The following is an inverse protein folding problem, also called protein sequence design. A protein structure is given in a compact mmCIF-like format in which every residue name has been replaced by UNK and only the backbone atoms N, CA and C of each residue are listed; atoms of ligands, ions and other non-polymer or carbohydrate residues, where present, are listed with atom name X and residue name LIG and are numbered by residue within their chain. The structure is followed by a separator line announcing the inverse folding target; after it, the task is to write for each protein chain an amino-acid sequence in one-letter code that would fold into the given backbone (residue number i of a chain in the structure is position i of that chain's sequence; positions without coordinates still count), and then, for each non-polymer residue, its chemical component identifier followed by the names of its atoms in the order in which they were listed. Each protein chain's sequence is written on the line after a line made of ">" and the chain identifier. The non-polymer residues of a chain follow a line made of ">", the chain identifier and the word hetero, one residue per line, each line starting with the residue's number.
data_IF_857669614443
#
_entry.id   IF_857669614443
#
_cell.length_a   1.000
_cell.length_b   1.000
_cell.length_c   1.000
_cell.angle_alpha   90.00
_cell.angle_beta   90.00
_cell.angle_gamma   90.00
#
_symmetry.space_group_name_H-M   'P 1'
#
loop_
_entity.id
_entity.type
_entity.pdbx_description
1 polymer ?
#
# COMPACT_ATOMS: atom_id res chain seq x y z
N UNK A 1 15.10 -18.01 -10.97
CA UNK A 1 13.70 -16.70 -10.54
C UNK A 1 14.35 -15.49 -10.55
N UNK A 2 14.03 -14.47 -11.91
CA UNK A 2 15.22 -13.38 -11.77
C UNK A 2 14.61 -12.05 -10.71
N UNK A 3 15.17 -11.90 -9.77
CA UNK A 3 15.42 -10.93 -8.92
C UNK A 3 14.53 -10.21 -9.26
N UNK A 4 13.13 -9.93 -8.25
CA UNK A 4 12.24 -8.63 -8.61
C UNK A 4 13.32 -7.68 -7.24
N UNK A 5 14.09 -6.56 -7.65
CA UNK A 5 14.61 -6.34 -6.71
C UNK A 5 13.50 -4.75 -6.58
N UNK A 6 12.55 -4.90 -5.37
CA UNK A 6 11.82 -4.29 -5.04
C UNK A 6 12.84 -2.65 -4.15
N UNK A 7 12.34 -2.01 -4.82
CA UNK A 7 12.68 -0.78 -4.26
C UNK A 7 11.89 -0.37 -2.93
N UNK A 8 12.85 -0.26 -2.03
CA UNK A 8 12.50 0.52 -0.72
C UNK A 8 13.20 1.68 -0.52
N UNK A 9 11.41 2.04 0.05
CA UNK A 9 11.45 3.77 0.38
C UNK A 9 12.01 4.10 1.92
N UNK A 10 12.55 5.53 2.11
CA UNK A 10 12.54 5.45 3.53
C UNK A 10 12.14 6.51 3.81
N UNK A 11 11.02 6.09 5.19
CA UNK A 11 10.50 7.89 5.72
C UNK A 11 11.52 8.08 6.62
N UNK A 12 12.31 8.72 6.23
CA UNK A 12 13.12 10.06 7.26
C UNK A 12 12.47 10.43 8.28
N UNK A 13 10.93 10.63 8.44
CA UNK A 13 10.67 11.06 9.97
C UNK A 13 10.37 10.12 10.58
N UNK A 14 9.89 8.89 10.29
CA UNK A 14 9.84 8.13 11.40
C UNK A 14 10.66 6.94 11.24
N UNK A 15 11.71 6.78 10.43
CA UNK A 15 12.97 5.80 10.32
C UNK A 15 12.41 4.59 10.53
N UNK A 16 11.54 4.42 9.14
CA UNK A 16 11.51 3.26 8.27
C UNK A 16 11.55 2.91 7.33
N UNK A 17 11.94 1.71 7.06
CA UNK A 17 11.93 1.29 5.47
C UNK A 17 10.88 0.84 4.85
N UNK A 18 9.85 1.48 3.85
CA UNK A 18 8.88 1.01 2.96
C UNK A 18 9.08 0.33 1.70
N UNK A 19 8.18 -1.31 1.38
CA UNK A 19 8.61 -1.35 0.70
C UNK A 19 7.10 -0.39 -0.30
N UNK A 20 7.90 -0.58 -1.79
CA UNK A 20 7.17 0.07 -2.93
C UNK A 20 6.68 -0.74 -3.92
N UNK A 21 5.17 -0.48 -4.03
CA UNK A 21 4.17 -0.91 -5.25
C UNK A 21 5.14 -0.84 -6.20
N UNK A 22 4.83 -1.70 -7.13
CA UNK A 22 5.99 -2.13 -8.27
C UNK A 22 5.77 -0.92 -9.50
N UNK A 23 4.68 -0.63 -9.58
CA UNK A 23 4.47 0.55 -10.34
C UNK A 23 5.57 1.90 -10.11
N UNK A 24 5.40 2.07 -9.12
CA UNK A 24 6.06 3.00 -8.19
C UNK A 24 7.96 2.88 -8.32
N UNK A 25 8.41 1.43 -8.11
CA UNK A 25 9.39 1.12 -8.42
C UNK A 25 9.75 1.42 -9.61
N UNK A 26 9.36 0.58 -10.89
CA UNK A 26 9.78 0.99 -12.45
C UNK A 26 9.89 2.51 -12.08
N UNK A 27 8.89 3.14 -11.81
CA UNK A 27 8.73 4.58 -12.60
C UNK A 27 10.37 5.34 -12.21
N UNK A 28 10.27 5.08 -10.37
CA UNK A 28 11.75 5.78 -9.66
C UNK A 28 12.88 5.34 -10.33
N UNK A 29 12.64 3.56 -10.54
CA UNK A 29 14.00 3.54 -11.73
C UNK A 29 14.20 3.98 -12.71
N UNK A 30 13.47 4.66 -13.78
CA UNK A 30 13.23 5.17 -15.09
C UNK A 30 14.15 6.72 -14.87
N UNK A 31 13.19 7.53 -13.41
CA UNK A 31 14.06 8.38 -13.06
C UNK A 31 15.46 8.68 -12.83
N UNK A 32 15.76 7.82 -12.44
CA UNK A 32 17.28 7.44 -11.59
C UNK A 32 18.00 7.13 -13.13
N UNK A 33 17.55 6.16 -14.01
CA UNK A 33 18.70 5.77 -14.95
C UNK A 33 18.94 7.21 -15.79
N UNK A 34 17.61 7.78 -15.83
CA UNK A 34 17.87 8.55 -17.52
C UNK A 34 17.67 10.56 -16.78
N UNK A 35 18.06 10.66 -15.70
CA UNK A 35 18.07 12.04 -14.90
C UNK A 35 16.64 12.44 -14.99
N UNK A 36 15.85 11.98 -15.45
CA UNK A 36 14.70 12.77 -15.42
C UNK A 36 13.83 12.61 -14.03
N UNK A 37 13.09 13.93 -14.58
CA UNK A 37 11.74 13.94 -13.39
C UNK A 37 10.76 13.10 -12.51
N UNK A 38 10.92 12.69 -11.20
CA UNK A 38 10.15 11.37 -11.18
C UNK A 38 8.69 12.28 -11.47
N UNK A 39 7.73 10.94 -11.85
CA UNK A 39 6.85 11.16 -12.38
C UNK A 39 5.77 11.72 -11.11
N UNK A 40 4.75 12.59 -11.52
CA UNK A 40 4.19 13.63 -10.37
C UNK A 40 3.17 12.55 -9.67
N UNK A 41 2.41 11.57 -10.12
CA UNK A 41 2.03 10.50 -9.80
C UNK A 41 2.64 9.67 -8.37
N UNK A 42 3.98 9.58 -8.97
CA UNK A 42 4.46 8.88 -8.21
C UNK A 42 5.24 9.62 -6.94
N UNK A 43 5.23 10.93 -7.24
CA UNK A 43 6.16 11.88 -6.06
C UNK A 43 4.82 12.37 -4.85
N UNK A 44 3.68 12.25 -5.53
CA UNK A 44 2.43 12.16 -4.61
C UNK A 44 2.40 10.92 -3.71
N UNK A 45 1.98 9.73 -4.78
CA UNK A 45 2.43 8.71 -3.44
C UNK A 45 2.96 8.96 -2.29
N UNK A 46 4.26 9.00 -2.67
CA UNK A 46 5.44 9.16 -1.91
C UNK A 46 5.39 9.72 -0.48
N UNK A 47 4.71 11.02 -1.18
CA UNK A 47 3.96 12.11 0.02
C UNK A 47 3.24 11.77 0.75
N UNK A 48 2.12 11.01 0.19
CA UNK A 48 1.12 10.01 0.85
C UNK A 48 1.69 9.15 1.63
N UNK A 49 2.41 8.32 1.72
CA UNK A 49 3.25 7.73 2.65
C UNK A 49 3.97 8.34 3.16
N UNK A 50 4.22 8.54 3.25
CA UNK A 50 5.37 9.88 4.20
C UNK A 50 4.18 10.41 5.06
N UNK A 51 3.14 10.61 5.41
CA UNK A 51 2.21 11.38 5.94
C UNK A 51 1.37 10.01 6.70
N UNK A 52 1.41 8.69 6.19
CA UNK A 52 0.70 8.34 6.77
C UNK A 52 0.31 8.17 8.06
N UNK A 53 -0.60 8.18 8.66
CA UNK A 53 -1.11 8.64 10.00
C UNK A 53 -1.06 7.27 10.61
N UNK A 54 -1.22 6.27 10.13
CA UNK A 54 -0.59 4.59 10.90
C UNK A 54 0.56 4.75 11.32
N UNK A 55 1.71 5.57 10.26
CA UNK A 55 2.80 5.34 11.06
C UNK A 55 3.55 6.25 11.71
N UNK A 56 2.62 7.45 11.69
CA UNK A 56 2.95 8.49 12.71
C UNK A 56 2.43 7.86 14.39
N UNK A 57 1.25 6.86 14.30
CA UNK A 57 0.67 6.80 15.35
C UNK A 57 1.87 5.70 16.15
N UNK A 58 2.28 4.30 14.89
CA UNK A 58 2.90 3.52 15.72
C UNK A 58 4.47 4.03 15.62
N UNK A 59 5.16 4.78 15.00
CA UNK A 59 6.28 5.53 14.77
C UNK A 59 6.52 7.11 15.06
N UNK A 60 5.95 7.35 16.41
CA UNK A 60 5.86 8.84 16.73
C UNK A 60 7.78 9.51 16.34
N UNK A 61 8.64 9.22 16.71
CA UNK A 61 9.58 9.37 16.53
C UNK A 61 10.43 8.51 15.14
N UNK A 62 11.46 9.17 14.58
CA UNK A 62 12.50 8.30 13.86
C UNK A 62 13.54 6.96 14.84
N UNK A 63 13.38 7.63 15.89
CA UNK A 63 13.76 6.40 16.81
C UNK A 63 13.15 5.08 16.69
N UNK A 64 12.38 5.84 17.00
CA UNK A 64 11.25 4.04 17.10
C UNK A 64 11.28 3.60 15.81
N UNK A 65 10.94 3.78 15.08
CA UNK A 65 11.13 2.88 13.03
C UNK A 65 12.62 2.62 13.45
N UNK A 66 13.33 3.32 13.94
CA UNK A 66 14.79 2.63 13.41
C UNK A 66 15.06 1.03 14.39
N UNK A 67 14.58 1.92 15.58
CA UNK A 67 14.62 -0.03 16.41
C UNK A 67 13.35 -0.95 16.00
N UNK A 68 12.53 -0.56 15.41
CA UNK A 68 11.64 -1.65 14.96
C UNK A 68 12.01 -2.47 14.02
N UNK A 69 12.69 -1.71 12.75
CA UNK A 69 13.12 -2.25 11.73
C UNK A 69 14.29 -3.44 12.15
N UNK A 70 14.48 -3.56 12.87
CA UNK A 70 15.55 -4.35 13.37
C UNK A 70 14.71 -5.86 14.31
N UNK A 71 13.15 -5.83 13.90
CA UNK A 71 12.21 -6.53 14.41
C UNK A 71 11.21 -7.01 12.91
N UNK A 72 11.78 -6.26 12.32
CA UNK A 72 11.38 -6.92 10.77
C UNK A 72 11.83 -8.09 10.28
N UNK A 73 11.06 -8.85 9.56
CA UNK A 73 11.42 -10.27 9.38
C UNK A 73 10.84 -10.53 7.61
N UNK A 74 12.29 -10.59 7.06
CA UNK A 74 11.75 -10.38 5.36
C UNK A 74 11.76 -11.83 4.88
N UNK A 75 12.39 -12.69 5.64
CA UNK A 75 11.64 -13.77 5.16
C UNK A 75 10.20 -14.39 5.20
N UNK A 76 10.00 -14.25 6.22
CA UNK A 76 8.26 -14.24 7.03
C UNK A 76 7.16 -13.52 5.66
N UNK A 77 7.69 -12.37 5.70
CA UNK A 77 6.76 -11.48 4.47
C UNK A 77 6.74 -12.51 3.37
N UNK A 78 8.11 -12.66 2.37
CA UNK A 78 8.14 -13.26 1.46
C UNK A 78 6.56 -14.43 1.31
N UNK A 79 7.05 -15.20 2.74
CA UNK A 79 5.74 -16.41 3.07
C UNK A 79 4.56 -15.89 2.95
N UNK A 80 4.33 -14.83 3.61
CA UNK A 80 3.11 -14.16 3.99
C UNK A 80 2.50 -13.33 2.88
N UNK A 81 3.67 -13.31 1.50
CA UNK A 81 2.81 -12.44 0.28
C UNK A 81 2.84 -14.01 -0.76
N UNK A 82 3.57 -14.43 -0.62
CA UNK A 82 3.37 -15.93 -1.59
C UNK A 82 2.00 -16.40 -1.29
N UNK A 83 1.16 -16.62 0.29
CA UNK A 83 -0.08 -16.98 0.84
C UNK A 83 -1.07 -16.00 -0.29
N UNK A 84 -0.62 -14.79 0.43
CA UNK A 84 -1.43 -13.46 -0.02
C UNK A 84 -1.94 -13.95 -1.60
N UNK A 85 -1.20 -14.03 -2.21
CA UNK A 85 -1.48 -14.48 -4.05
C UNK A 85 -2.22 -15.53 -4.21
N UNK A 86 -1.97 -16.51 -3.18
CA UNK A 86 -2.80 -17.78 -2.88
C UNK A 86 -4.02 -17.74 -2.70
N UNK A 87 -4.36 -17.63 -1.75
CA UNK A 87 -5.71 -16.68 -1.39
C UNK A 87 -6.23 -15.73 -2.37
N UNK A 88 -5.61 -14.96 -3.29
CA UNK A 88 -5.96 -14.08 -4.43
C UNK A 88 -6.41 -14.85 -5.43
N UNK A 89 -5.84 -15.56 -6.04
CA UNK A 89 -6.21 -16.44 -6.90
C UNK A 89 -7.95 -17.31 -6.65
N UNK A 90 -7.81 -17.65 -5.14
CA UNK A 90 -8.76 -18.28 -4.65
C UNK A 90 -10.17 -17.56 -4.56
N UNK A 91 -9.87 -16.21 -4.25
CA UNK A 91 -10.69 -15.03 -4.16
C UNK A 91 -11.37 -15.46 -5.58
N UNK A 92 -10.01 -14.67 -6.63
CA UNK A 92 -10.97 -14.33 -8.04
C UNK A 92 -12.09 -15.54 -8.58
N UNK A 93 -11.58 -16.75 -8.27
CA UNK A 93 -12.20 -18.00 -8.50
C UNK A 93 -13.69 -18.08 -7.93
N UNK A 94 -14.03 -17.35 -6.57
CA UNK A 94 -14.98 -17.54 -5.66
C UNK A 94 -15.60 -16.27 -6.59
N UNK A 95 -15.48 -15.04 -6.41
CA UNK A 95 -16.06 -13.84 -7.24
C UNK A 95 -16.77 -14.22 -8.64
N UNK A 96 -15.34 -14.60 -9.77
CA UNK A 96 -15.96 -15.56 -10.71
C UNK A 96 -17.78 -15.99 -10.69
N UNK A 97 -17.33 -17.18 -9.86
CA UNK A 97 -18.75 -18.15 -9.57
C UNK A 97 -20.11 -17.14 -8.72
N UNK A 98 -19.76 -16.47 -8.70
CA UNK A 98 -20.93 -15.46 -8.07
C UNK A 98 -21.61 -14.40 -9.55
N UNK A 99 -20.24 -14.75 -10.82
CA UNK A 99 -20.78 -13.93 -11.86
C UNK A 99 -19.99 -12.18 -11.88
N UNK A 100 -18.72 -12.21 -11.23
CA UNK A 100 -18.22 -11.18 -10.78
C UNK A 100 -16.96 -11.03 -11.41
N UNK A 101 -16.52 -9.93 -12.53
CA UNK A 101 -15.34 -10.00 -13.48
C UNK A 101 -14.89 -8.85 -13.38
N UNK A 102 -15.09 -7.65 -13.16
CA UNK A 102 -14.87 -6.00 -12.74
C UNK A 102 -14.51 -6.20 -11.53
N UNK A 103 -13.36 -6.32 -11.64
CA UNK A 103 -13.13 -6.45 -9.74
C UNK A 103 -11.51 -6.23 -9.88
N UNK A 104 -10.81 -5.70 -8.27
CA UNK A 104 -9.59 -5.49 -7.78
C UNK A 104 -9.32 -6.40 -6.81
N UNK A 105 -8.34 -6.97 -6.49
CA UNK A 105 -7.39 -7.64 -4.91
C UNK A 105 -6.64 -6.83 -4.64
N UNK A 106 -6.32 -5.90 -3.79
CA UNK A 106 -5.34 -5.32 -3.30
C UNK A 106 -4.65 -6.35 -1.84
N UNK A 107 -3.45 -6.18 -2.06
CA UNK A 107 -2.85 -6.57 -0.48
C UNK A 107 -2.61 -5.14 0.02
N UNK A 108 -2.88 -5.11 1.37
CA UNK A 108 -2.51 -3.60 2.29
C UNK A 108 -1.71 -4.05 3.39
N UNK A 109 -1.90 -2.66 4.35
CA UNK A 109 -1.23 -3.36 5.76
C UNK A 109 0.41 -3.46 5.86
N UNK A 110 0.63 -4.08 6.64
CA UNK A 110 2.08 -4.69 7.44
C UNK A 110 2.82 -5.70 5.81
N UNK A 111 2.50 -6.34 5.26
CA UNK A 111 2.81 -7.06 4.52
C UNK A 111 3.42 -6.26 3.32
N UNK A 112 2.31 -5.63 2.77
CA UNK A 112 2.87 -4.76 1.32
C UNK A 112 3.66 -3.82 1.76
N UNK A 113 3.68 -3.34 3.12
CA UNK A 113 4.81 -2.17 3.35
C UNK A 113 6.19 -2.67 3.63
N UNK A 114 5.99 -3.79 3.43
CA UNK A 114 7.14 -4.59 4.01
C UNK A 114 7.88 -4.46 5.74
N UNK A 115 6.92 -4.21 6.55
CA UNK A 115 7.19 -4.42 7.84
C UNK A 115 6.74 -5.00 8.94
N UNK A 116 7.07 -6.52 8.30
CA UNK A 116 6.30 -7.38 8.66
C UNK A 116 7.11 -7.97 10.02
N UNK A 117 6.15 -8.65 11.24
CA UNK A 117 6.49 -8.87 11.92
C UNK A 117 6.34 -10.53 12.31
N UNK A 118 7.23 -10.99 12.99
CA UNK A 118 7.63 -12.64 13.26
C UNK A 118 6.64 -13.45 13.57
N UNK A 119 6.21 -14.54 13.41
CA UNK A 119 5.58 -15.01 13.97
C UNK A 119 5.27 -15.07 15.29
N UNK A 120 6.45 -15.52 15.31
CA UNK A 120 6.43 -15.60 17.42
C UNK A 120 6.20 -14.14 18.10
N UNK A 121 6.41 -13.42 17.23
CA UNK A 121 5.82 -11.96 17.51
C UNK A 121 4.67 -11.90 19.10
N UNK A 122 4.48 -11.46 20.43
CA UNK A 122 2.90 -11.26 20.32
C UNK A 122 1.80 -10.73 19.77
N UNK A 123 2.20 -10.31 18.61
CA UNK A 123 1.44 -9.37 17.85
C UNK A 123 2.21 -9.85 16.44
N UNK A 124 1.60 -10.81 15.62
CA UNK A 124 2.42 -11.29 14.61
C UNK A 124 1.63 -10.30 13.12
N UNK A 125 1.78 -10.18 11.64
CA UNK A 125 1.69 -9.80 11.08
C UNK A 125 0.53 -10.42 10.19
N UNK A 126 -0.30 -9.85 9.91
CA UNK A 126 -1.47 -10.17 9.24
C UNK A 126 -1.68 -9.95 7.78
N UNK A 127 -2.22 -11.20 6.99
CA UNK A 127 -2.93 -10.93 5.52
C UNK A 127 -3.86 -9.58 5.50
N UNK A 128 -3.64 -8.64 4.69
CA UNK A 128 -5.10 -7.75 4.85
C UNK A 128 -5.45 -7.86 3.21
N UNK A 129 -6.64 -8.18 2.82
CA UNK A 129 -6.43 -7.99 1.33
C UNK A 129 -8.10 -7.20 1.40
N UNK A 130 -8.16 -6.13 0.11
CA UNK A 130 -9.12 -5.67 -0.60
C UNK A 130 -9.70 -5.92 -1.29
N UNK A 131 -10.91 -6.36 -1.77
CA UNK A 131 -11.39 -6.85 -3.05
C UNK A 131 -12.66 -5.46 -3.07
N UNK A 132 -12.10 -4.75 -3.99
CA UNK A 132 -13.06 -3.66 -4.71
C UNK A 132 -12.91 -3.69 -6.17
N UNK A 133 -14.19 -3.72 -5.84
CA UNK A 133 -15.47 -3.88 -7.41
C UNK A 133 -16.83 -3.53 -7.02
N UNK A 134 -18.06 -3.49 -8.07
CA UNK A 134 -19.60 -3.63 -7.75
C UNK A 134 -19.70 -4.59 -6.94
N UNK A 135 -20.37 -4.41 -5.76
CA UNK A 135 -21.22 -5.50 -5.42
C UNK A 135 -22.46 -5.08 -4.96
N UNK A 136 -23.60 -5.31 -4.66
CA UNK A 136 -24.90 -5.24 -3.79
C UNK A 136 -24.36 -5.63 -2.98
N UNK A 137 -25.24 -5.59 -1.93
CA UNK A 137 -25.20 -6.09 -0.14
C UNK A 137 -25.08 -7.71 -0.26
N UNK A 138 -25.88 -8.69 -1.79
CA UNK A 138 -25.78 -9.77 -1.07
C UNK A 138 -25.05 -10.27 -1.88
N UNK A 139 -24.69 -9.55 -2.99
CA UNK A 139 -22.94 -10.89 -3.57
C UNK A 139 -22.06 -10.33 -3.02
N UNK A 140 -21.80 -8.99 -2.28
CA UNK A 140 -20.99 -9.19 -0.81
C UNK A 140 -20.63 -10.12 0.05
N UNK A 141 -21.89 -10.35 0.76
CA UNK A 141 -22.33 -11.32 2.07
C UNK A 141 -21.96 -12.76 1.26
N UNK A 142 -22.78 -13.06 0.03
CA UNK A 142 -22.31 -14.18 -0.06
C UNK A 142 -21.19 -14.65 -0.81
N UNK A 143 -20.11 -13.42 -1.57
CA UNK A 143 -18.51 -13.67 -1.63
C UNK A 143 -17.89 -13.93 -0.52
N UNK A 144 -18.46 -13.18 0.99
CA UNK A 144 -17.90 -13.53 1.81
C UNK A 144 -18.31 -14.60 2.43
N UNK A 145 -18.88 -15.28 2.75
CA UNK A 145 -19.31 -16.77 2.75
C UNK A 145 -18.64 -17.81 2.18
N UNK A 146 -18.65 -17.42 0.99
CA UNK A 146 -17.62 -18.25 0.08
C UNK A 146 -15.76 -18.94 -0.01
N UNK A 147 -15.46 -17.39 0.23
CA UNK A 147 -13.99 -17.35 0.96
C UNK A 147 -13.89 -17.74 2.31
N UNK A 148 -14.91 -17.84 3.44
CA UNK A 148 -14.40 -18.01 4.62
C UNK A 148 -14.13 -19.56 4.87
N UNK A 149 -13.99 -20.22 4.44
CA UNK A 149 -13.54 -21.49 4.81
C UNK A 149 -11.63 -21.75 4.01
N UNK A 150 -11.87 -20.80 3.38
CA UNK A 150 -10.17 -20.38 2.37
C UNK A 150 -9.34 -19.66 3.81
N UNK A 151 -9.99 -18.35 4.14
CA UNK A 151 -9.20 -17.42 5.16
C UNK A 151 -9.61 -18.96 6.32
N UNK A 152 -10.34 -19.10 6.71
CA UNK A 152 -9.67 -20.20 7.80
C UNK A 152 -9.05 -20.93 7.53
N UNK A 153 -8.71 -22.07 6.63
CA UNK A 153 -7.21 -22.60 6.35
C UNK A 153 -6.14 -21.93 5.99
N UNK A 154 -6.39 -20.90 5.17
CA UNK A 154 -5.17 -19.50 5.74
C UNK A 154 -4.74 -19.54 6.67
N UNK A 155 -5.74 -19.08 8.06
CA UNK A 155 -5.30 -18.85 9.00
C UNK A 155 -5.06 -19.76 10.04
N UNK A 156 -5.12 -21.06 9.88
CA UNK A 156 -4.54 -22.06 10.40
C UNK A 156 -3.09 -22.72 10.00
N UNK A 157 -2.75 -22.55 8.60
CA UNK A 157 -1.29 -22.62 8.09
C UNK A 157 -0.60 -21.98 8.56
N UNK A 158 -0.70 -20.38 8.11
CA UNK A 158 0.36 -19.37 9.07
C UNK A 158 -0.02 -18.84 10.35
N UNK A 159 -0.81 -19.14 11.65
CA UNK A 159 -1.08 -19.29 12.58
C UNK A 159 -1.37 -17.46 13.31
N UNK A 160 -2.25 -16.72 11.97
CA UNK A 160 -2.14 -16.04 12.05
C UNK A 160 -3.54 -15.50 11.27
N UNK A 161 -3.95 -13.94 11.30
CA UNK A 161 -5.05 -13.58 10.85
C UNK A 161 -5.16 -13.06 9.53
N UNK A 162 -6.22 -13.45 8.72
CA UNK A 162 -6.40 -12.58 7.32
C UNK A 162 -7.70 -12.09 7.30
N UNK A 163 -7.67 -11.04 6.96
CA UNK A 163 -8.54 -10.13 6.61
C UNK A 163 -8.43 -9.98 5.35
N UNK A 164 -10.32 -9.73 4.70
CA UNK A 164 -10.87 -9.93 3.25
C UNK A 164 -12.02 -8.63 3.23
N UNK A 165 -11.96 -7.45 3.02
CA UNK A 165 -12.94 -6.64 3.20
C UNK A 165 -13.03 -6.32 1.47
N UNK A 166 -14.04 -6.59 1.42
CA UNK A 166 -15.00 -5.98 0.05
C UNK A 166 -15.44 -4.66 0.03
N UNK A 167 -15.51 -3.52 -0.92
CA UNK A 167 -15.37 -2.30 -1.12
C UNK A 167 -15.74 -2.28 -2.20
N UNK A 168 -16.85 -1.16 -2.23
CA UNK A 168 -17.10 -0.29 -3.53
C UNK A 168 -16.60 0.75 -4.05
N UNK A 169 -16.37 0.69 -4.95
CA UNK A 169 -15.24 1.84 -5.56
C UNK A 169 -16.08 3.12 -4.78
N UNK A 170 -17.48 3.45 -4.79
CA UNK A 170 -18.18 4.90 -4.96
C UNK A 170 -18.40 4.96 -3.30
N UNK A 171 -17.87 3.60 -2.33
CA UNK A 171 -17.46 3.92 -1.32
C UNK A 171 -15.88 4.59 -0.58
N UNK A 172 -15.25 4.13 -1.50
CA UNK A 172 -13.81 4.66 -1.66
C UNK A 172 -13.71 6.15 -2.25
N UNK A 173 -14.43 6.58 -2.88
CA UNK A 173 -14.34 8.05 -3.63
C UNK A 173 -15.25 8.94 -2.75
N UNK A 174 -16.04 8.25 -1.90
CA UNK A 174 -16.78 9.32 -0.61
C UNK A 174 -15.63 9.56 0.31
N UNK A 175 -16.35 10.58 1.04
CA UNK A 175 -15.61 11.54 1.67
C UNK A 175 -14.15 12.15 1.30
N UNK A 176 -14.13 12.56 0.02
CA UNK A 176 -13.17 13.07 -0.44
C UNK A 176 -11.94 12.43 -0.70
N UNK A 177 -11.86 11.11 -1.30
CA UNK A 177 -11.31 10.09 -1.42
C UNK A 177 -10.61 9.27 -0.24
N UNK A 178 -10.94 9.92 0.95
CA UNK A 178 -10.02 9.43 2.44
C UNK A 178 -9.84 8.16 2.62
N UNK A 179 -11.06 6.96 2.36
CA UNK A 179 -10.62 5.73 2.35
C UNK A 179 -9.05 4.82 1.31
N UNK A 180 -9.87 5.67 0.12
CA UNK A 180 -8.24 5.06 -1.17
C UNK A 180 -7.14 5.95 -0.69
N UNK A 181 -6.88 7.04 0.28
CA UNK A 181 -5.59 7.61 0.39
C UNK A 181 -5.61 6.75 1.56
N UNK A 182 -5.91 5.98 2.47
CA UNK A 182 -5.48 5.04 3.41
C UNK A 182 -4.82 4.03 2.75
N UNK A 183 -5.32 3.50 1.98
CA UNK A 183 -4.62 2.28 0.80
C UNK A 183 -3.42 2.67 0.03
N UNK A 184 -3.42 3.70 -0.88
CA UNK A 184 -2.20 4.46 -1.00
C UNK A 184 -1.03 4.73 -0.16
N UNK A 185 -1.53 5.27 1.09
CA UNK A 185 -0.56 5.05 2.33
C UNK A 185 -0.22 4.41 2.83
N UNK A 186 -1.14 2.92 2.98
CA UNK A 186 -0.38 2.01 3.31
C UNK A 186 0.45 1.09 2.39
N UNK A 187 0.97 1.38 1.27
CA UNK A 187 1.55 1.32 -0.20
C UNK A 187 0.83 0.11 -0.66
N UNK A 188 -0.75 -0.14 -0.63
CA UNK A 188 -1.35 -1.09 -1.30
C UNK A 188 -0.47 -1.43 -2.62
N UNK A 189 -0.89 -2.95 -2.84
CA UNK A 189 -0.14 -3.58 -4.31
C UNK A 189 -1.18 -4.28 -4.91
N UNK A 190 -1.62 -4.09 -5.81
CA UNK A 190 -2.52 -4.85 -6.46
C UNK A 190 -1.89 -6.28 -7.24
N UNK A 191 -2.64 -7.17 -6.44
CA UNK A 191 -3.01 -8.73 -6.71
C UNK A 191 -3.27 -9.01 -7.60
N UNK A 192 -4.55 -8.61 -7.95
CA UNK A 192 -5.39 -8.65 -9.19
C UNK A 192 -5.89 -7.73 -9.73
N UNK A 193 -5.95 -6.82 -10.66
CA UNK A 193 -6.47 -5.69 -11.28
C UNK A 193 -6.59 -5.81 -12.67
N UNK A 194 -7.14 -6.74 -13.31
CA UNK A 194 -7.17 -7.06 -15.09
C UNK A 194 -8.08 -6.09 -15.83
N UNK A 195 -8.81 -5.12 -15.06
CA UNK A 195 -9.54 -4.27 -16.06
C UNK A 195 -9.05 -2.91 -15.62
N UNK A 196 -8.04 -3.00 -14.81
CA UNK A 196 -7.98 -1.47 -14.19
C UNK A 196 -8.73 -0.33 -12.76
N UNK A 197 -9.48 -0.96 -12.60
CA UNK A 197 -10.61 -0.53 -11.54
C UNK A 197 -9.79 0.18 -10.06
N UNK A 198 -8.45 -0.58 -9.62
CA UNK A 198 -7.96 0.17 -8.35
C UNK A 198 -6.87 0.92 -9.28
N UNK A 199 -6.50 1.05 -10.69
CA UNK A 199 -5.71 1.99 -10.99
C UNK A 199 -6.11 2.90 -11.22
N UNK A 200 -7.10 2.79 -12.30
CA UNK A 200 -8.09 4.25 -12.58
C UNK A 200 -8.55 5.01 -11.12
N UNK A 201 -9.06 4.31 -10.26
CA UNK A 201 -9.73 5.13 -8.77
C UNK A 201 -8.47 5.61 -8.26
N UNK A 202 -6.97 4.92 -8.28
CA UNK A 202 -5.83 5.46 -7.52
C UNK A 202 -5.30 6.92 -8.27
N UNK A 203 -5.49 6.65 -9.59
CA UNK A 203 -4.79 8.37 -10.29
C UNK A 203 -6.21 9.18 -10.08
N UNK A 204 -7.38 8.71 -10.02
CA UNK A 204 -8.65 9.76 -9.42
C UNK A 204 -8.56 10.31 -8.45
N UNK A 205 -8.07 9.71 -7.10
CA UNK A 205 -7.74 9.92 -5.76
C UNK A 205 -6.63 11.17 -5.87
N UNK A 206 -5.07 10.42 -6.47
CA UNK A 206 -4.26 11.07 -6.55
C UNK A 206 -4.17 12.70 -7.45
N UNK A 207 -5.34 12.67 -8.32
CA UNK A 207 -5.52 13.58 -9.19
C UNK A 207 -6.59 15.40 -8.57
N UNK A 208 -7.57 14.31 -7.37
CA UNK A 208 -8.35 14.90 -6.44
C UNK A 208 -7.08 15.45 -5.63
N UNK A 209 -6.38 15.02 -4.88
CA UNK A 209 -5.49 16.03 -3.57
C UNK A 209 -4.81 16.53 -4.42
N UNK A 210 -4.34 16.74 -5.97
CA UNK A 210 -3.68 17.99 -6.52
C UNK A 210 -4.19 18.73 -6.58
N UNK A 211 -5.52 18.58 -7.22
CA UNK A 211 -6.60 20.31 -7.54
C UNK A 211 -6.73 20.74 -6.22
N UNK A 212 -6.57 20.42 -5.27
CA UNK A 212 -7.03 20.63 -3.30
C UNK A 212 -6.01 21.66 -3.24
N UNK A 213 -4.75 21.05 -3.89
CA UNK A 213 -3.71 22.28 -3.13
C UNK A 213 -3.29 23.07 -4.32
N UNK A 214 -3.12 22.88 -5.63
CA UNK A 214 -3.97 24.17 -6.42
C UNK A 214 -4.69 25.43 -5.90
N UNK A 215 -5.63 24.66 -5.76
CA UNK A 215 -6.97 25.59 -4.88
C UNK A 215 -6.30 26.47 -3.82
N UNK A 216 -5.81 25.67 -3.14
CA UNK A 216 -5.41 26.12 -1.55
C UNK A 216 -3.99 27.25 -1.63
N UNK A 217 -3.05 26.69 -2.92
CA UNK A 217 -2.32 27.48 -2.78
C UNK A 217 -3.16 28.74 -3.99
N UNK A 218 -3.87 29.29 -4.67
CA UNK A 218 -4.45 30.16 -5.56
C UNK A 218 -5.44 30.70 -4.38
N UNK A 219 -5.61 30.48 -2.94
CA UNK A 219 -6.20 31.21 -2.03
C UNK A 219 -5.24 31.84 -1.08
N UNK A 220 -3.90 31.28 -0.93
CA UNK A 220 -2.85 31.22 -0.20
C UNK A 220 -1.98 32.21 -0.54
N UNK A 221 -2.10 32.98 -1.69
CA UNK A 221 -1.20 33.60 -2.24
C UNK A 221 -1.44 35.04 -1.91
N UNK A 222 -2.60 35.37 -0.82
CA UNK A 222 -2.30 36.68 0.15
C UNK A 222 -1.53 36.92 0.97
N UNK A 223 -1.07 35.95 1.66
CA UNK A 223 0.52 36.22 2.76
C UNK A 223 1.73 35.41 2.56
N UNK A 224 2.77 35.93 2.66
CA UNK A 224 4.24 35.35 2.20
C UNK A 224 3.78 34.52 3.32
N UNK A 225 4.77 33.14 3.08
CA UNK A 225 5.66 32.74 4.05
C UNK A 225 7.40 32.76 3.77
N UNK A 226 7.97 32.65 4.92
CA UNK A 226 9.79 32.93 4.35
C UNK A 226 10.30 31.69 4.12
N UNK A 227 11.11 32.05 2.92
CA UNK A 227 12.24 31.59 2.10
C UNK A 227 13.00 30.17 3.22
N UNK A 228 12.96 29.74 4.44
CA UNK A 228 13.67 28.94 5.34
C UNK A 228 13.24 27.89 5.74
N UNK A 229 11.75 27.41 5.41
CA UNK A 229 11.66 26.43 5.35
C UNK A 229 10.53 25.19 4.50
N UNK A 230 12.31 25.37 3.12
CA UNK A 230 12.37 24.24 2.41
C UNK A 230 12.24 23.47 3.02
N UNK A 231 12.67 21.82 2.96
CA UNK A 231 12.62 20.62 3.39
C UNK A 231 13.93 20.59 1.99
N UNK A 232 14.85 20.45 2.26
CA UNK A 232 15.95 19.99 1.01
C UNK A 232 15.34 18.38 0.81
N UNK A 233 14.61 18.34 -0.41
CA UNK A 233 14.32 16.83 -0.86
C UNK A 233 15.07 15.69 -1.60
N UNK A 234 16.03 15.70 -0.08
CA UNK A 234 16.73 14.15 -0.66
C UNK A 234 15.95 13.06 -0.41
N UNK A 235 15.14 12.42 -1.11
CA UNK A 235 14.36 10.80 -1.43
C UNK A 235 15.73 9.95 -1.19
N UNK A 236 15.30 8.93 -0.34
CA UNK A 236 16.58 7.92 -0.29
C UNK A 236 15.64 6.75 -0.97
N UNK A 237 15.74 6.19 -1.84
CA UNK A 237 15.47 5.07 -2.44
C UNK A 237 16.53 3.64 -2.56
N UNK A 238 16.45 2.39 -1.92
CA UNK A 238 17.46 1.48 -1.78
C UNK A 238 16.71 0.45 -2.65
N UNK A 239 17.60 0.19 -3.47
CA UNK A 239 17.17 -1.50 -4.28
C UNK A 239 17.66 -2.59 -3.02
N UNK A 240 16.82 -3.58 -3.33
CA UNK A 240 17.08 -4.97 -2.23
C UNK A 240 18.44 -5.36 -1.62
N UNK A 241 19.22 -5.42 -2.55
CA UNK A 241 20.99 -5.49 -2.67
C UNK A 241 21.77 -4.98 -1.43
N UNK A 242 20.92 -3.31 -1.81
CA UNK A 242 21.51 -2.20 -0.20
C UNK A 242 21.50 -2.12 1.03
N UNK A 243 20.03 -2.84 0.88
CA UNK A 243 19.24 -2.83 2.09
C UNK A 243 19.75 -3.37 3.17
N UNK A 244 21.25 -4.03 3.42
CA UNK A 244 21.78 -4.44 4.35
C UNK A 244 22.36 -3.54 5.79
N UNK A 245 21.71 -3.70 6.42
CA UNK A 245 21.63 -2.08 7.53
C UNK A 245 23.22 -2.53 8.12
N UNK A 246 24.01 -1.10 7.86
CA UNK A 246 24.97 -0.99 9.00
C UNK A 246 24.52 -0.97 10.06
#
# INVERSE_FOLDING_TARGET
>A
MKERAEQMYWVHTRGVIVALPPDATASIGKAHANGEELNHIVQRRLSIINNDGILKKRYPSAKDGVKYMNSVDMEWREILYGKANSICTQIVEQAKAIGKEDFAILLFGSVAKGLVRKQDHADPSNIDLAVIGQFTYEEREELLDRIRPIRIKAVEEIRNNVGVFVQTPDKLRHSDYGAAFMYIGSSARALYDPKGVWSSLQEEALSYQRRCKENKQNRGSKNNIPQWMEPKKHFTVFKREEAVVR
#
